data_IF_801403196546
#
_entry.id   IF_801403196546
#
_cell.length_a   1.000
_cell.length_b   1.000
_cell.length_c   1.000
_cell.angle_alpha   90.00
_cell.angle_beta   90.00
_cell.angle_gamma   90.00
#
_symmetry.space_group_name_H-M   'P 1'
#
loop_
_entity.id
_entity.type
_entity.pdbx_description
1 polymer ?
#
# COMPACT_ATOMS: atom_id res chain seq x y z
N UNK A 1 29.15 -11.70 -11.75
CA UNK A 1 28.62 -10.59 -11.68
C UNK A 1 28.22 -11.18 -10.29
N UNK A 2 28.71 -10.27 -8.87
CA UNK A 2 28.30 -10.62 -7.90
C UNK A 2 28.14 -8.60 -6.92
N UNK A 3 28.22 -7.85 -7.72
CA UNK A 3 27.53 -6.33 -7.94
C UNK A 3 27.51 -6.18 -9.98
N UNK A 4 26.77 -5.07 -9.45
CA UNK A 4 26.01 -4.07 -10.32
C UNK A 4 27.26 -3.01 -10.76
N UNK A 5 28.13 -2.55 -9.60
CA UNK A 5 29.41 -2.13 -9.77
C UNK A 5 30.43 -2.98 -11.01
N UNK A 6 31.03 -4.27 -10.79
CA UNK A 6 31.18 -4.96 -11.80
C UNK A 6 30.84 -5.12 -12.79
N UNK A 7 29.90 -4.79 -13.27
CA UNK A 7 29.20 -4.37 -14.76
C UNK A 7 29.46 -3.11 -15.09
N UNK A 8 29.41 -2.21 -14.55
CA UNK A 8 29.80 -1.09 -14.86
C UNK A 8 31.43 -0.59 -14.44
N UNK A 9 31.87 -1.07 -14.15
CA UNK A 9 33.62 -0.86 -14.43
C UNK A 9 33.59 -1.67 -15.52
N UNK A 10 33.33 -3.14 -15.88
CA UNK A 10 33.49 -3.44 -16.96
C UNK A 10 33.02 -2.99 -18.61
N UNK A 11 31.87 -2.09 -18.48
CA UNK A 11 31.18 -1.40 -19.13
C UNK A 11 32.08 -0.18 -19.46
N UNK A 12 32.76 0.52 -18.40
CA UNK A 12 33.39 1.30 -18.59
C UNK A 12 34.89 1.34 -19.44
N UNK A 13 35.34 0.06 -18.76
CA UNK A 13 36.98 -0.71 -19.29
C UNK A 13 36.32 -0.91 -20.74
N UNK A 14 35.32 -1.59 -21.10
CA UNK A 14 34.75 -1.91 -22.58
C UNK A 14 34.46 -1.04 -23.22
N UNK A 15 34.32 0.49 -22.89
CA UNK A 15 33.67 1.86 -23.55
C UNK A 15 32.25 2.15 -24.12
N UNK A 16 31.33 1.16 -23.34
CA UNK A 16 30.06 0.93 -23.71
C UNK A 16 29.42 2.46 -22.87
N UNK A 17 29.39 3.28 -23.29
CA UNK A 17 28.92 4.84 -22.67
C UNK A 17 27.82 4.84 -22.45
N UNK A 18 26.85 3.99 -23.37
CA UNK A 18 25.83 4.55 -23.65
C UNK A 18 24.91 3.04 -22.55
N UNK A 19 25.39 2.14 -22.15
CA UNK A 19 24.69 1.26 -21.23
C UNK A 19 24.79 1.68 -19.83
N UNK A 20 26.00 2.66 -19.38
CA UNK A 20 26.04 3.52 -18.26
C UNK A 20 24.50 4.40 -17.74
N UNK A 21 24.52 4.78 -19.32
CA UNK A 21 22.88 5.21 -18.74
C UNK A 21 21.97 5.07 -18.41
N UNK A 22 21.54 3.43 -19.04
CA UNK A 22 20.54 2.54 -18.37
C UNK A 22 20.92 2.06 -16.97
N UNK A 23 22.10 1.86 -16.19
CA UNK A 23 22.38 0.85 -15.32
C UNK A 23 23.08 1.65 -14.10
N UNK A 24 21.77 2.21 -13.01
CA UNK A 24 22.50 3.05 -12.12
C UNK A 24 23.03 2.09 -10.92
N UNK A 25 23.97 2.62 -10.62
CA UNK A 25 25.02 2.11 -9.15
C UNK A 25 24.08 1.68 -7.94
N UNK A 26 24.13 0.90 -7.23
CA UNK A 26 23.80 1.07 -6.14
C UNK A 26 23.57 2.54 -4.90
N UNK A 27 24.96 2.83 -4.96
CA UNK A 27 24.81 4.46 -3.95
C UNK A 27 24.20 5.28 -5.09
N UNK A 28 24.26 5.65 -6.56
CA UNK A 28 23.57 6.77 -7.37
C UNK A 28 22.18 6.51 -6.78
N UNK A 29 21.67 5.16 -6.70
CA UNK A 29 19.82 5.22 -6.71
C UNK A 29 19.77 5.41 -5.55
N UNK A 30 20.72 5.04 -4.11
CA UNK A 30 20.64 5.58 -2.60
C UNK A 30 20.83 7.22 -2.82
N UNK A 31 21.63 7.85 -3.80
CA UNK A 31 21.47 9.59 -3.62
C UNK A 31 20.40 10.02 -4.22
N UNK A 32 19.83 9.24 -5.04
CA UNK A 32 18.59 9.52 -5.69
C UNK A 32 17.63 9.36 -5.04
N UNK A 33 17.01 8.30 -4.51
CA UNK A 33 16.48 8.34 -3.53
C UNK A 33 16.03 9.22 -2.13
N UNK A 34 17.83 9.38 -1.66
CA UNK A 34 17.65 10.63 -0.47
C UNK A 34 17.37 11.93 -0.89
N UNK A 35 17.31 11.95 -1.87
CA UNK A 35 16.55 13.45 -2.55
C UNK A 35 15.23 13.31 -3.18
N UNK A 36 14.43 12.33 -2.79
CA UNK A 36 13.13 12.06 -2.98
C UNK A 36 11.91 13.19 -1.89
N UNK A 37 11.64 14.44 -2.49
CA UNK A 37 10.83 15.12 -1.60
C UNK A 37 9.92 14.53 -0.08
N UNK A 38 9.24 13.84 -0.57
CA UNK A 38 8.33 13.12 -0.09
C UNK A 38 8.67 11.91 0.87
N UNK A 39 10.36 11.46 0.78
CA UNK A 39 10.63 10.60 1.69
C UNK A 39 10.65 10.92 3.37
N UNK A 40 10.48 12.40 3.85
CA UNK A 40 11.06 12.52 4.65
C UNK A 40 9.46 12.41 5.65
N UNK A 41 8.37 12.48 4.67
CA UNK A 41 6.66 12.58 5.16
C UNK A 41 6.38 10.30 5.40
N UNK A 42 7.32 9.83 4.90
CA UNK A 42 6.96 8.35 5.03
C UNK A 42 8.00 7.55 5.85
N UNK A 43 9.30 8.36 6.27
CA UNK A 43 10.01 8.10 6.97
C UNK A 43 9.38 7.75 8.54
N UNK A 44 8.39 8.83 8.73
CA UNK A 44 7.67 8.92 10.31
C UNK A 44 6.21 7.94 10.21
N UNK A 45 6.17 6.96 9.32
CA UNK A 45 5.26 6.14 9.02
C UNK A 45 5.50 4.74 9.26
N UNK A 46 4.40 4.15 9.68
CA UNK A 46 4.58 2.68 9.59
C UNK A 46 3.73 1.89 8.18
N UNK A 47 4.81 1.13 7.48
CA UNK A 47 4.10 0.25 6.34
C UNK A 47 3.48 -1.33 7.06
N UNK A 48 2.00 -1.49 7.13
CA UNK A 48 1.32 -2.77 7.03
C UNK A 48 0.92 -3.32 5.90
N UNK A 49 2.43 -4.75 5.94
CA UNK A 49 1.64 -5.63 5.12
C UNK A 49 0.77 -6.31 5.33
N UNK A 50 -0.68 -6.64 4.55
CA UNK A 50 -1.32 -7.34 4.99
C UNK A 50 -1.33 -8.86 3.95
N UNK A 51 -1.31 -9.64 4.33
CA UNK A 51 -0.89 -11.01 3.69
C UNK A 51 -2.49 -12.04 3.83
N UNK A 52 -3.34 -11.90 3.12
CA UNK A 52 -4.59 -12.73 2.91
C UNK A 52 -4.31 -14.09 2.94
N UNK A 53 -3.41 -14.75 2.53
CA UNK A 53 -3.07 -16.04 2.66
C UNK A 53 -2.07 -16.14 4.04
N UNK A 54 -1.85 -17.89 4.28
CA UNK A 54 -0.60 -17.87 5.24
C UNK A 54 0.85 -17.63 4.91
N UNK A 55 1.50 -16.96 5.63
CA UNK A 55 2.53 -16.45 5.35
C UNK A 55 3.89 -17.63 4.93
N UNK A 56 4.40 -17.71 3.42
CA UNK A 56 5.14 -18.61 3.37
C UNK A 56 6.51 -17.77 2.54
N UNK A 57 7.93 -18.18 3.42
CA UNK A 57 8.79 -17.33 2.64
C UNK A 57 9.38 -17.56 1.40
N UNK A 58 8.84 -18.74 0.66
CA UNK A 58 8.91 -18.50 -0.86
C UNK A 58 8.05 -17.61 -1.24
N UNK A 59 7.12 -16.92 -0.94
CA UNK A 59 6.79 -15.69 -1.62
C UNK A 59 7.47 -14.38 -1.88
N UNK A 60 8.65 -14.82 -0.98
CA UNK A 60 9.60 -13.51 -1.03
C UNK A 60 8.96 -12.56 -0.19
N UNK A 61 8.72 -12.13 0.67
CA UNK A 61 8.60 -11.23 2.01
C UNK A 61 9.46 -10.74 2.13
N UNK A 62 10.67 -11.11 2.16
CA UNK A 62 12.16 -11.01 2.45
C UNK A 62 12.96 -9.96 1.79
N UNK A 63 12.03 -9.76 -0.05
CA UNK A 63 12.06 -8.76 -0.77
C UNK A 63 11.25 -7.75 -0.61
N UNK A 64 9.89 -8.12 -0.16
CA UNK A 64 9.28 -6.52 0.59
C UNK A 64 9.95 -5.90 1.67
N UNK A 65 10.35 -6.75 2.35
CA UNK A 65 11.49 -6.23 4.01
C UNK A 65 12.39 -5.12 3.36
N UNK A 66 12.89 -5.70 2.54
CA UNK A 66 14.20 -4.97 1.75
C UNK A 66 14.14 -3.90 1.34
N UNK A 67 12.51 -3.80 0.34
CA UNK A 67 12.09 -2.93 -0.56
C UNK A 67 11.62 -1.94 0.14
N UNK A 68 11.17 -1.82 1.24
CA UNK A 68 10.49 -0.92 2.38
C UNK A 68 11.46 -0.33 3.35
N UNK A 69 12.33 -1.80 3.86
CA UNK A 69 12.49 -1.06 5.65
C UNK A 69 13.24 0.59 5.23
N UNK A 70 14.45 0.17 4.04
CA UNK A 70 14.79 2.07 4.44
C UNK A 70 14.02 2.73 4.16
N UNK A 71 12.96 2.96 4.25
CA UNK A 71 11.69 4.49 3.74
C UNK A 71 10.88 4.46 4.75
N UNK A 72 10.47 3.41 6.00
CA UNK A 72 9.99 3.61 6.54
C UNK A 72 10.09 3.44 8.07
N UNK A 73 9.64 4.12 9.07
CA UNK A 73 9.82 4.07 10.52
C UNK A 73 9.74 2.72 10.91
N UNK A 74 8.87 2.07 10.11
CA UNK A 74 8.33 0.54 10.25
C UNK A 74 8.24 0.34 9.57
N UNK A 75 8.34 -1.02 9.29
CA UNK A 75 7.70 -2.14 7.96
C UNK A 75 6.90 -3.50 9.10
N UNK A 76 5.88 -3.59 8.99
CA UNK A 76 4.96 -4.72 10.06
C UNK A 76 3.95 -5.81 8.76
N UNK A 77 4.75 -6.61 8.86
CA UNK A 77 3.85 -7.45 8.20
C UNK A 77 2.95 -8.49 9.00
N UNK A 78 1.38 -8.65 8.49
CA UNK A 78 0.70 -9.04 9.00
C UNK A 78 -0.15 -10.25 8.40
N UNK A 79 -0.43 -11.27 9.41
CA UNK A 79 -1.69 -11.96 8.72
C UNK A 79 -1.15 -13.39 9.31
N UNK A 80 -1.12 -14.70 8.96
CA UNK A 80 -1.49 -16.35 9.13
C UNK A 80 0.53 -16.47 9.20
N UNK A 81 1.22 -16.13 10.32
CA UNK A 81 2.64 -16.50 9.77
C UNK A 81 2.35 -18.02 11.36
N UNK A 82 3.64 -19.32 10.31
CA UNK A 82 3.86 -20.31 11.52
C UNK A 82 5.49 -20.21 11.26
N UNK A 83 6.15 -20.04 12.11
CA UNK A 83 7.44 -19.78 12.06
C UNK A 83 8.08 -21.49 11.76
N UNK A 84 7.22 -22.37 12.10
CA UNK A 84 7.67 -23.47 12.75
C UNK A 84 7.51 -24.09 11.12
N UNK A 85 7.04 -23.79 10.28
CA UNK A 85 6.79 -24.20 8.82
C UNK A 85 7.24 -23.60 7.57
N UNK A 86 8.50 -22.56 8.24
CA UNK A 86 9.17 -22.35 7.00
C UNK A 86 10.90 -22.73 6.91
N UNK A 87 10.96 -22.67 5.52
CA UNK A 87 12.11 -22.82 5.01
C UNK A 87 13.01 -21.67 5.59
N UNK A 88 13.82 -21.37 6.14
CA UNK A 88 14.61 -20.53 6.30
C UNK A 88 15.95 -20.30 5.53
N UNK A 89 16.26 -21.63 5.06
CA UNK A 89 17.85 -21.82 4.15
C UNK A 89 16.99 -22.09 2.93
N UNK A 90 16.37 -21.10 2.66
CA UNK A 90 16.12 -21.35 0.86
C UNK A 90 17.10 -20.52 0.38
N UNK A 91 18.03 -20.75 -0.20
CA UNK A 91 19.20 -19.92 -1.00
C UNK A 91 18.74 -19.16 -2.18
N UNK A 92 17.14 -19.74 -3.00
CA UNK A 92 16.89 -18.45 -3.89
C UNK A 92 16.09 -17.67 -3.91
N UNK A 93 15.92 -17.32 -2.46
CA UNK A 93 15.56 -15.59 -2.25
C UNK A 93 16.58 -15.32 -0.95
N UNK A 94 16.55 -14.30 -0.72
CA UNK A 94 17.39 -13.64 0.05
C UNK A 94 17.21 -13.98 1.45
N UNK A 95 17.56 -13.98 2.40
CA UNK A 95 16.87 -14.15 3.69
C UNK A 95 16.26 -12.87 4.17
N UNK A 96 15.50 -13.55 5.17
CA UNK A 96 14.62 -12.10 5.98
C UNK A 96 15.73 -11.84 7.16
N UNK A 97 15.42 -10.98 6.86
CA UNK A 97 16.38 -9.79 8.14
C UNK A 97 15.74 -9.55 9.69
N UNK A 98 16.57 -9.66 10.83
CA UNK A 98 16.31 -9.43 11.81
C UNK A 98 15.99 -8.05 12.42
N UNK A 99 15.70 -7.42 13.22
CA UNK A 99 13.96 -8.33 13.72
C UNK A 99 13.37 -8.43 12.95
N UNK A 100 12.10 -9.26 12.56
CA UNK A 100 10.86 -9.40 11.29
C UNK A 100 9.90 -9.11 12.47
N UNK A 101 9.46 -7.68 11.95
CA UNK A 101 8.31 -7.08 12.59
C UNK A 101 7.13 -8.06 11.95
N UNK A 102 6.31 -8.68 12.99
CA UNK A 102 4.63 -9.13 12.61
C UNK A 102 3.84 -9.12 13.35
N UNK A 103 2.74 -9.50 12.83
CA UNK A 103 1.25 -9.30 13.58
C UNK A 103 0.72 -10.37 13.45
N UNK A 104 0.93 -11.51 14.59
CA UNK A 104 0.02 -13.08 14.20
C UNK A 104 -1.75 -13.37 14.02
N UNK A 105 -2.31 -12.90 12.64
CA UNK A 105 -3.80 -13.30 12.98
C UNK A 105 -3.92 -14.50 12.25
N UNK A 106 -5.29 -14.93 13.23
CA UNK A 106 -5.77 -16.71 12.60
C UNK A 106 -6.65 -16.48 11.00
N UNK A 107 -6.15 -17.49 10.51
CA UNK A 107 -7.01 -17.30 9.34
C UNK A 107 -8.90 -17.56 9.45
N UNK A 108 -9.15 -17.80 10.42
CA UNK A 108 -10.49 -17.17 11.37
C UNK A 108 -10.61 -15.32 11.49
N UNK A 109 -9.62 -14.77 11.81
CA UNK A 109 -9.82 -13.17 12.06
C UNK A 109 -9.65 -13.12 10.44
N UNK A 110 -8.45 -13.30 9.67
CA UNK A 110 -8.53 -12.79 8.55
C UNK A 110 -9.63 -13.10 7.70
N UNK A 111 -10.42 -14.29 8.10
CA UNK A 111 -11.60 -14.75 7.37
C UNK A 111 -11.38 -14.69 5.57
N UNK A 112 -10.87 -15.58 4.82
CA UNK A 112 -10.36 -15.54 3.56
C UNK A 112 -9.82 -14.30 2.72
N UNK A 113 -9.51 -13.16 3.27
CA UNK A 113 -9.00 -12.27 3.44
C UNK A 113 -9.47 -10.67 3.12
N UNK A 114 -11.20 -11.17 3.83
CA UNK A 114 -12.38 -9.97 3.88
C UNK A 114 -11.66 -9.01 5.14
N UNK A 115 -10.83 -9.51 5.92
CA UNK A 115 -10.68 -8.97 7.04
C UNK A 115 -9.73 -7.85 7.32
N UNK A 116 -8.93 -8.04 6.23
CA UNK A 116 -7.24 -7.16 6.56
C UNK A 116 -7.85 -6.09 7.01
N UNK A 117 -8.46 -5.50 7.64
CA UNK A 117 -8.74 -4.12 8.56
C UNK A 117 -8.29 -4.54 9.98
N UNK A 118 -8.52 -5.69 10.57
CA UNK A 118 -7.89 -6.22 11.70
C UNK A 118 -6.30 -6.29 11.68
N UNK A 119 -5.95 -5.95 11.01
CA UNK A 119 -4.35 -6.05 10.90
C UNK A 119 -3.95 -4.25 10.90
N UNK A 120 -5.13 -3.56 10.82
CA UNK A 120 -4.49 -2.05 11.05
C UNK A 120 -4.87 -1.58 12.41
N UNK A 121 -6.33 -2.07 13.15
CA UNK A 121 -6.24 -2.12 14.40
C UNK A 121 -5.46 -2.93 15.66
N UNK A 122 -4.89 -4.07 14.97
CA UNK A 122 -3.44 -4.58 15.95
C UNK A 122 -2.44 -3.91 15.80
N UNK A 123 -1.80 -3.23 14.51
CA UNK A 123 -1.08 -2.26 13.92
C UNK A 123 -0.74 -1.07 15.19
N UNK A 124 -2.26 -0.57 15.03
CA UNK A 124 -2.32 0.61 15.85
C UNK A 124 -2.53 0.73 17.58
N UNK A 125 -3.07 -0.69 17.73
CA UNK A 125 -3.26 -1.11 19.35
C UNK A 125 -1.46 -1.18 19.74
N UNK A 126 -0.52 -1.53 18.79
CA UNK A 126 1.12 -1.56 19.35
C UNK A 126 1.60 -0.53 19.57
N UNK A 127 1.14 0.47 19.34
CA UNK A 127 1.23 2.43 20.22
C UNK A 127 2.92 2.52 19.63
N UNK A 128 3.51 1.91 18.31
CA UNK A 128 4.15 2.73 17.91
C UNK A 128 4.69 3.69 18.11
N UNK A 129 5.98 4.13 19.22
CA UNK A 129 6.52 5.43 19.10
C UNK A 129 7.39 6.04 18.09
N UNK A 130 7.09 7.44 17.69
CA UNK A 130 7.38 8.28 17.05
C UNK A 130 7.01 7.90 15.49
N UNK A 131 5.94 7.35 15.18
CA UNK A 131 5.22 7.19 14.30
C UNK A 131 4.09 7.58 13.80
N UNK A 132 3.47 8.39 12.73
CA UNK A 132 2.40 9.91 12.96
C UNK A 132 1.29 9.09 11.89
N UNK A 133 1.39 8.25 11.43
CA UNK A 133 0.56 7.68 10.74
C UNK A 133 1.05 5.81 10.17
N UNK A 134 -0.40 5.26 9.63
CA UNK A 134 0.33 4.22 8.90
C UNK A 134 -0.72 4.04 7.27
N UNK A 135 0.11 2.93 6.69
CA UNK A 135 0.05 2.92 5.65
C UNK A 135 -0.72 1.26 5.42
N UNK A 136 -1.56 0.76 4.97
CA UNK A 136 -1.81 -0.68 4.38
C UNK A 136 -1.47 -0.98 2.68
N UNK A 137 -1.23 -1.47 2.96
CA UNK A 137 -0.93 -2.89 1.61
C UNK A 137 -0.96 -4.09 1.16
N UNK A 138 -1.58 -4.68 0.15
CA UNK A 138 -1.97 -6.25 0.48
C UNK A 138 0.10 -7.05 0.09
N UNK A 139 -0.12 -8.13 0.13
CA UNK A 139 1.22 -8.49 0.05
C UNK A 139 1.64 -8.80 -1.20
N UNK A 140 0.57 -8.83 -2.29
CA UNK A 140 0.56 -8.84 -4.01
C UNK A 140 0.92 -7.64 -4.22
N UNK A 141 0.55 -6.30 -3.72
CA UNK A 141 0.32 -4.81 -4.22
C UNK A 141 1.61 -4.30 -3.55
N UNK A 142 2.36 -3.35 -4.77
CA UNK A 142 3.58 -2.80 -4.37
C UNK A 142 3.29 -1.16 -4.37
N UNK A 143 3.86 -0.67 -2.86
CA UNK A 143 2.98 0.72 -2.89
C UNK A 143 4.15 1.87 -3.44
N UNK A 144 3.93 2.23 -4.65
CA UNK A 144 4.51 3.29 -5.28
C UNK A 144 5.05 4.48 -4.82
N UNK A 145 5.67 4.53 -3.69
CA UNK A 145 5.88 5.79 -2.40
C UNK A 145 6.57 6.54 -2.97
N UNK A 146 7.77 6.74 -4.02
CA UNK A 146 8.50 6.90 -4.94
C UNK A 146 8.24 8.53 -5.51
N UNK A 147 6.78 7.96 -5.87
CA UNK A 147 5.72 9.36 -6.43
C UNK A 147 5.20 9.81 -5.51
N UNK A 148 4.87 11.63 -5.87
CA UNK A 148 3.93 12.75 -4.93
C UNK A 148 3.22 12.12 -4.26
N UNK A 149 2.55 11.20 -2.95
CA UNK A 149 1.85 10.71 -2.26
C UNK A 149 1.14 12.16 -1.39
N UNK A 150 0.27 12.27 -1.13
CA UNK A 150 -0.87 13.31 -0.39
C UNK A 150 -1.55 13.08 0.34
N UNK A 151 -0.66 12.98 1.32
CA UNK A 151 -1.34 12.72 2.46
C UNK A 151 -2.08 13.16 3.33
N UNK A 152 -2.40 14.07 3.14
CA UNK A 152 -3.21 15.53 3.71
C UNK A 152 -4.87 14.67 3.47
N UNK A 153 -4.73 13.65 2.35
CA UNK A 153 -6.33 13.46 1.87
C UNK A 153 -6.68 12.00 2.47
N UNK A 154 -7.69 11.20 2.73
CA UNK A 154 -8.32 9.89 2.58
C UNK A 154 -8.18 9.76 1.23
N UNK A 155 -7.17 9.06 0.90
CA UNK A 155 -7.09 7.64 -0.44
C UNK A 155 -8.14 7.07 -0.08
N UNK A 156 -9.02 6.84 0.03
CA UNK A 156 -10.11 5.69 -1.00
C UNK A 156 -9.38 5.00 -2.18
N UNK A 157 -8.70 4.05 -1.55
CA UNK A 157 -8.97 3.17 -2.53
C UNK A 157 -10.62 2.91 -3.23
N UNK A 158 -10.57 3.30 -4.30
CA UNK A 158 -11.98 1.75 -5.43
C UNK A 158 -12.01 1.86 -6.64
N UNK A 159 -12.64 1.59 -7.86
CA UNK A 159 -11.92 0.80 -9.14
C UNK A 159 -12.14 1.05 -10.65
N UNK A 160 -11.24 1.22 -10.67
CA UNK A 160 -11.00 2.18 -12.02
C UNK A 160 -12.32 1.78 -13.33
N UNK A 161 -12.39 3.09 -14.06
CA UNK A 161 -13.61 3.31 -15.32
C UNK A 161 -12.80 1.80 -16.11
N UNK A 162 -11.45 1.09 -16.22
CA UNK A 162 -11.20 -0.13 -16.90
C UNK A 162 -11.64 -1.30 -15.99
N UNK A 163 -12.14 -1.36 -14.83
CA UNK A 163 -12.84 -2.56 -13.95
C UNK A 163 -13.30 -3.12 -15.00
N UNK A 164 -14.85 -2.49 -15.96
CA UNK A 164 -15.53 -3.01 -16.88
C UNK A 164 -14.83 -3.88 -17.67
N UNK A 165 -13.27 -3.91 -17.89
CA UNK A 165 -12.36 -4.75 -18.40
C UNK A 165 -12.05 -5.46 -17.60
N UNK A 166 -11.73 -5.59 -16.56
CA UNK A 166 -10.68 -5.99 -15.67
C UNK A 166 -11.21 -7.42 -14.95
N UNK A 167 -10.43 -8.46 -15.12
CA UNK A 167 -10.85 -9.33 -14.77
C UNK A 167 -11.48 -10.10 -13.21
N UNK A 168 -11.48 -9.02 -12.12
CA UNK A 168 -12.34 -8.91 -11.12
C UNK A 168 -13.86 -9.67 -10.77
N UNK A 169 -14.09 -11.17 -10.67
CA UNK A 169 -15.41 -11.83 -10.52
C UNK A 169 -16.45 -11.04 -9.74
N UNK A 170 -16.12 -10.38 -8.88
CA UNK A 170 -17.32 -9.62 -7.86
C UNK A 170 -18.15 -8.33 -8.09
N UNK A 171 -16.70 -7.60 -8.86
CA UNK A 171 -17.15 -5.99 -8.57
C UNK A 171 -17.63 -5.79 -10.24
N UNK A 172 -18.10 -6.33 -10.85
CA UNK A 172 -18.70 -6.11 -12.02
C UNK A 172 -19.69 -7.20 -11.81
N UNK A 173 -20.43 -8.01 -11.29
CA UNK A 173 -21.78 -8.44 -10.35
C UNK A 173 -22.13 -7.29 -9.49
N UNK A 174 -23.41 -7.72 -9.64
CA UNK A 174 -24.77 -7.11 -8.46
C UNK A 174 -24.05 -6.65 -7.22
N UNK A 175 -23.36 -7.62 -6.68
CA UNK A 175 -22.69 -7.59 -5.07
C UNK A 175 -22.09 -6.27 -5.15
N UNK A 176 -20.98 -5.84 -5.70
CA UNK A 176 -19.73 -4.59 -5.68
C UNK A 176 -20.85 -3.49 -6.17
N UNK A 177 -21.67 -3.53 -6.88
CA UNK A 177 -22.68 -2.27 -7.35
C UNK A 177 -23.15 -1.89 -5.89
N UNK A 178 -23.78 -2.61 -5.38
CA UNK A 178 -24.69 -2.88 -4.41
C UNK A 178 -24.45 -2.64 -3.62
N UNK A 179 -23.19 -3.08 -2.82
CA UNK A 179 -22.51 -2.29 -1.86
C UNK A 179 -22.17 -0.94 -1.96
N UNK A 180 -21.83 -0.38 -2.66
CA UNK A 180 -21.88 0.98 -3.12
C UNK A 180 -22.90 2.28 -2.83
N UNK A 181 -24.07 1.39 -3.50
CA UNK A 181 -25.33 2.04 -3.49
C UNK A 181 -25.24 2.20 -1.76
N UNK A 182 -25.52 1.38 -1.24
CA UNK A 182 -26.06 0.80 0.12
C UNK A 182 -24.71 1.88 1.07
N UNK A 183 -23.97 1.86 0.59
CA UNK A 183 -22.76 2.82 1.32
C UNK A 183 -22.88 4.43 0.53
N UNK A 184 -23.56 4.75 -0.05
CA UNK A 184 -23.84 5.88 -0.40
C UNK A 184 -25.47 6.09 0.50
N UNK A 185 -26.05 5.34 0.14
CA UNK A 185 -27.10 5.78 1.39
C UNK A 185 -27.09 5.97 2.69
N UNK A 186 -26.50 5.07 3.20
CA UNK A 186 -25.92 5.05 4.68
C UNK A 186 -25.16 6.46 4.95
N UNK A 187 -24.77 7.09 3.69
CA UNK A 187 -24.06 8.26 4.04
C UNK A 187 -24.56 9.48 3.95
N UNK A 188 -26.13 9.32 3.13
CA UNK A 188 -27.10 10.45 2.80
C UNK A 188 -27.98 10.68 3.68
N UNK A 189 -28.28 9.52 4.61
CA UNK A 189 -28.84 9.62 5.07
C UNK A 189 -28.22 10.18 6.59
N UNK A 190 -29.47 11.25 7.03
CA UNK A 190 -28.98 12.26 7.80
C UNK A 190 -29.13 11.94 9.26
N UNK A 191 -29.86 10.38 9.87
CA UNK A 191 -30.02 9.69 11.36
C UNK A 191 -28.92 8.94 11.65
N UNK A 192 -28.16 8.13 10.51
CA UNK A 192 -26.86 7.78 10.95
C UNK A 192 -25.92 8.43 12.09
N UNK A 193 -26.03 9.93 11.78
CA UNK A 193 -25.84 10.58 12.64
C UNK A 193 -24.49 11.41 12.58
N UNK A 194 -24.14 12.75 13.76
CA UNK A 194 -23.56 13.73 13.54
C UNK A 194 -22.00 13.09 13.06
N UNK A 195 -21.44 11.98 13.43
CA UNK A 195 -19.76 12.19 13.20
C UNK A 195 -20.05 11.79 12.13
N UNK A 196 -21.14 10.93 10.76
CA UNK A 196 -21.14 10.97 9.57
C UNK A 196 -21.14 12.39 8.67
N UNK A 197 -21.89 13.12 9.07
CA UNK A 197 -21.94 14.49 8.84
C UNK A 197 -20.82 15.07 8.78
N UNK A 198 -20.04 15.25 9.74
CA UNK A 198 -19.23 16.07 9.92
C UNK A 198 -18.08 15.47 9.25
N UNK A 199 -17.99 13.79 8.52
CA UNK A 199 -16.54 13.69 7.92
C UNK A 199 -17.18 13.78 6.41
N UNK A 200 -18.29 14.39 6.29
CA UNK A 200 -19.04 14.47 4.65
C UNK A 200 -18.38 16.01 4.39
N UNK A 201 -18.77 16.68 5.80
CA UNK A 201 -18.64 17.94 5.34
C UNK A 201 -17.00 18.61 5.54
N UNK A 202 -16.20 17.71 6.04
CA UNK A 202 -14.52 17.84 6.05
C UNK A 202 -14.31 17.47 4.80
N UNK A 203 -14.72 16.15 4.07
CA UNK A 203 -14.37 15.83 3.20
C UNK A 203 -14.27 16.77 1.91
N UNK A 204 -15.88 16.97 1.74
CA UNK A 204 -16.15 17.83 0.54
C UNK A 204 -15.20 19.43 0.47
N UNK A 205 -15.39 20.06 1.75
CA UNK A 205 -14.60 21.09 2.38
C UNK A 205 -12.67 20.82 1.55
N UNK A 206 -11.94 19.59 1.85
CA UNK A 206 -11.06 19.52 0.93
C UNK A 206 -11.07 18.63 -0.34
N UNK A 207 -11.85 18.49 -0.90
CA UNK A 207 -12.60 18.03 -2.22
C UNK A 207 -11.80 19.46 -3.22
N UNK A 208 -12.74 20.34 -2.88
CA UNK A 208 -13.23 21.81 -2.69
C UNK A 208 -12.00 22.53 -3.06
N UNK A 209 -11.31 22.63 -2.35
CA UNK A 209 -9.67 23.41 -1.48
C UNK A 209 -9.04 22.87 -2.92
N UNK A 210 -8.92 21.26 -3.31
CA UNK A 210 -7.93 20.15 -4.35
C UNK A 210 -8.20 21.14 -5.91
N UNK A 211 -9.81 21.19 -6.11
CA UNK A 211 -10.69 21.44 -7.80
C UNK A 211 -10.32 20.14 -7.83
N UNK A 212 -10.79 19.18 -6.88
CA UNK A 212 -11.09 17.64 -7.30
C UNK A 212 -12.73 17.56 -7.64
N UNK A 213 -13.65 18.68 -6.82
CA UNK A 213 -14.65 19.24 -7.56
C UNK A 213 -15.45 20.54 -7.66
N UNK A 214 -15.99 20.63 -8.31
CA UNK A 214 -16.34 22.39 -8.51
C UNK A 214 -17.68 22.70 -7.30
N UNK A 215 -17.35 24.21 -6.99
CA UNK A 215 -18.46 24.00 -6.25
C UNK A 215 -20.24 23.92 -6.38
N UNK A 216 -20.61 23.57 -7.38
CA UNK A 216 -21.52 22.78 -8.11
C UNK A 216 -21.69 21.54 -7.51
N UNK A 217 -20.74 20.75 -6.88
CA UNK A 217 -21.14 19.48 -7.19
C UNK A 217 -20.70 18.91 -5.64
N UNK A 218 -20.77 17.82 -5.01
CA UNK A 218 -20.52 16.98 -3.42
C UNK A 218 -20.03 16.01 -3.39
N UNK A 219 -19.77 15.58 -2.39
CA UNK A 219 -19.02 14.42 -2.30
C UNK A 219 -19.77 13.22 -2.98
N UNK A 220 -21.32 13.33 -2.77
CA UNK A 220 -22.01 11.92 -3.70
C UNK A 220 -21.47 12.22 -5.07
N UNK A 221 -21.39 13.37 -5.95
CA UNK A 221 -21.10 13.76 -7.17
C UNK A 221 -19.81 12.68 -7.60
N UNK A 222 -18.96 13.18 -6.50
CA UNK A 222 -17.59 12.47 -6.58
C UNK A 222 -17.75 10.72 -6.34
N UNK A 223 -18.32 10.45 -5.37
CA UNK A 223 -18.45 8.94 -5.01
C UNK A 223 -19.17 8.13 -6.45
N UNK A 224 -20.75 9.01 -7.08
CA UNK A 224 -21.06 8.81 -7.87
C UNK A 224 -20.61 8.64 -9.73
N UNK A 225 -19.42 9.56 -9.64
CA UNK A 225 -18.53 9.42 -10.88
C UNK A 225 -17.43 8.26 -11.19
N UNK A 226 -17.00 7.35 -10.32
CA UNK A 226 -16.35 6.37 -10.71
C UNK A 226 -15.41 6.25 -11.87
N UNK A 227 -14.56 7.33 -11.61
CA UNK A 227 -13.11 7.60 -12.50
C UNK A 227 -12.08 7.93 -11.36
N UNK A 228 -10.71 6.99 -12.00
CA UNK A 228 -9.80 7.10 -11.92
C UNK A 228 -8.99 6.45 -10.37
N UNK A 229 -8.96 5.30 -10.16
CA UNK A 229 -9.39 4.47 -8.73
C UNK A 229 -8.66 3.17 -8.54
N UNK A 230 -8.16 2.31 -7.84
CA UNK A 230 -7.92 1.27 -7.11
C UNK A 230 -8.23 0.82 -5.66
N UNK A 231 -8.50 -0.37 -6.05
CA UNK A 231 -9.07 -1.12 -5.13
C UNK A 231 -8.46 -2.98 -4.83
N UNK A 232 -7.91 -3.76 -3.94
CA UNK A 232 -7.42 -4.55 -3.80
C UNK A 232 -8.43 -5.75 -4.28
N UNK A 233 -8.14 -6.85 -4.97
CA UNK A 233 -8.93 -8.22 -4.88
C UNK A 233 -9.00 -8.97 -3.07
N UNK A 234 -10.59 -9.14 -3.16
CA UNK A 234 -11.11 -9.99 -2.27
C UNK A 234 -12.10 -11.06 -2.84
#
# INVERSE_FOLDING_TARGET
>A
MRDFDDLIQFCNTANYTTLYQRVTSFVTLANLHANITQLNRVLETALVIICNHPMNLTYGYSILQRLYTPYFGAVVFCGSWYPQKQNFNNTAIPPLQYPFNYIHITPKEMHKGYNGEICMIKAYELRLRNIKGHFAVADDAILNFWQPIKLDMVFHQRGTKLANIGKGPWWNSALGEEAMKNTISMLKDKDNGKTYQKLIEEYQRRLLQRKMISESETVFTELQRMKNWTISDV
#
